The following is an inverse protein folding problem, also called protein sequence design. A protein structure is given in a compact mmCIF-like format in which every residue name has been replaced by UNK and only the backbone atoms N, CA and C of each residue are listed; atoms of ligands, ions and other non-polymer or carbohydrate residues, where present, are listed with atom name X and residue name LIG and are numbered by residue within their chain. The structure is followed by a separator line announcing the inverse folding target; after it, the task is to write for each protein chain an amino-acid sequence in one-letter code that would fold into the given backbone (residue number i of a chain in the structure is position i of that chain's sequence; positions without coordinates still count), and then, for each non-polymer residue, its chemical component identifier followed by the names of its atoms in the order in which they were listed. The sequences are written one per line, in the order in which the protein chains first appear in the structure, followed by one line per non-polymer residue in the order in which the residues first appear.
data_IF_492772491585
#
_entry.id   IF_492772491585
#
_cell.length_a   1.000
_cell.length_b   1.000
_cell.length_c   1.000
_cell.angle_alpha   90.00
_cell.angle_beta   90.00
_cell.angle_gamma   90.00
#
_symmetry.space_group_name_H-M   'P 1'
#
loop_
_entity.id
_entity.type
_entity.pdbx_description
1 polymer ?
#
# COMPACT_ATOMS: atom_id res chain seq x y z
N UNK A 1 -17.22 15.81 1.75
CA UNK A 1 -16.76 14.66 2.58
C UNK A 1 -15.33 14.01 1.56
N UNK A 2 -15.27 13.37 1.02
CA UNK A 2 -14.10 12.74 -0.10
C UNK A 2 -13.07 14.01 -0.46
N UNK A 3 -13.30 15.15 -0.70
CA UNK A 3 -12.23 16.25 -1.04
C UNK A 3 -11.46 16.82 0.50
N UNK A 4 -12.49 16.63 1.74
CA UNK A 4 -11.54 16.99 3.17
C UNK A 4 -10.60 15.91 3.28
N UNK A 5 -11.63 14.33 2.94
CA UNK A 5 -10.60 13.42 3.27
C UNK A 5 -8.76 13.25 2.55
N UNK A 6 -9.00 13.47 1.51
CA UNK A 6 -7.99 14.15 0.29
C UNK A 6 -6.88 14.37 1.32
N UNK A 7 -7.71 15.83 1.47
CA UNK A 7 -6.26 17.17 2.33
C UNK A 7 -6.07 16.65 3.53
N UNK A 8 -6.50 15.97 4.15
CA UNK A 8 -6.65 15.34 5.28
C UNK A 8 -5.21 14.42 4.81
N UNK A 9 -5.12 13.39 4.06
CA UNK A 9 -4.00 12.75 4.04
C UNK A 9 -3.11 13.32 3.06
N UNK A 10 -3.28 14.31 2.45
CA UNK A 10 -1.56 15.09 1.69
C UNK A 10 -1.20 16.00 2.99
N UNK A 11 -2.01 16.03 3.87
CA UNK A 11 -1.33 16.99 5.40
C UNK A 11 -0.62 15.67 6.00
N UNK A 12 -1.72 14.58 6.15
CA UNK A 12 -0.08 13.26 6.73
C UNK A 12 1.20 13.51 6.03
N UNK A 13 1.02 13.32 5.10
CA UNK A 13 2.01 13.16 4.15
C UNK A 13 3.09 14.39 3.66
N UNK A 14 2.80 15.43 4.06
CA UNK A 14 3.46 16.60 4.33
C UNK A 14 3.98 16.67 5.39
N UNK A 15 3.68 16.28 6.79
CA UNK A 15 4.18 16.17 7.31
C UNK A 15 5.11 15.24 8.06
N UNK A 16 5.07 14.03 7.40
CA UNK A 16 5.92 13.24 7.59
C UNK A 16 6.98 13.34 6.40
N UNK A 17 6.77 13.65 5.57
CA UNK A 17 8.01 14.36 4.20
C UNK A 17 8.51 15.53 4.91
N UNK A 18 8.17 16.31 5.86
CA UNK A 18 8.96 17.76 7.00
C UNK A 18 9.55 16.99 8.27
N UNK A 19 9.34 15.71 8.75
CA UNK A 19 9.66 15.23 9.31
C UNK A 19 11.23 14.54 9.15
N UNK A 20 11.34 13.73 7.94
CA UNK A 20 12.12 12.75 7.69
C UNK A 20 13.02 13.72 6.70
N UNK A 21 12.74 15.28 6.23
CA UNK A 21 13.88 15.73 5.50
C UNK A 21 15.24 15.88 5.29
N UNK A 22 16.04 15.22 6.81
CA UNK A 22 17.48 15.56 6.59
C UNK A 22 17.91 13.97 6.57
N UNK A 23 17.07 12.88 7.22
CA UNK A 23 17.22 11.48 7.14
C UNK A 23 15.81 10.46 6.95
N UNK A 24 16.25 10.15 5.23
CA UNK A 24 15.18 9.47 5.04
C UNK A 24 14.97 8.27 5.25
N UNK A 25 14.19 7.31 5.91
CA UNK A 25 14.35 6.14 6.58
C UNK A 25 14.45 4.78 4.97
N UNK A 26 13.99 5.38 3.92
CA UNK A 26 13.69 4.70 2.52
C UNK A 26 15.69 4.55 2.09
N UNK A 27 16.42 5.13 1.93
CA UNK A 27 17.77 5.52 0.82
C UNK A 27 18.76 5.46 2.13
N UNK A 28 19.16 5.85 3.22
CA UNK A 28 19.83 5.56 4.76
C UNK A 28 20.85 4.81 4.54
N UNK A 29 21.93 4.41 4.98
CA UNK A 29 22.62 3.37 4.62
C UNK A 29 22.59 2.25 5.32
N UNK A 30 21.62 2.43 6.56
CA UNK A 30 21.14 1.85 7.73
C UNK A 30 19.31 0.82 7.20
N UNK A 31 18.69 1.81 6.28
CA UNK A 31 17.09 1.39 5.71
C UNK A 31 16.78 0.57 6.71
N UNK A 32 16.12 1.17 7.81
CA UNK A 32 15.19 0.63 8.91
C UNK A 32 13.99 -0.01 8.21
N UNK A 33 13.19 0.58 6.63
CA UNK A 33 11.85 0.13 6.27
C UNK A 33 13.00 -0.17 4.63
N UNK A 34 11.97 -1.27 3.89
CA UNK A 34 12.71 -1.80 2.48
C UNK A 34 11.36 -1.10 1.79
N UNK A 35 10.47 -0.82 2.25
CA UNK A 35 9.14 -0.60 1.49
C UNK A 35 8.32 0.88 1.76
N UNK A 36 8.26 1.99 0.60
CA UNK A 36 7.28 2.89 0.85
C UNK A 36 6.17 2.93 1.49
N UNK A 37 5.05 1.55 1.46
CA UNK A 37 3.63 1.25 2.28
C UNK A 37 4.36 1.34 3.56
N UNK A 38 5.43 1.08 4.28
CA UNK A 38 5.67 1.07 5.38
C UNK A 38 5.87 2.34 6.01
N UNK A 39 6.36 3.63 5.65
CA UNK A 39 6.70 4.17 6.23
C UNK A 39 5.84 5.12 7.21
N UNK A 40 4.26 5.36 7.16
CA UNK A 40 3.25 5.61 8.04
C UNK A 40 3.79 4.76 9.35
N UNK A 41 3.58 3.53 9.47
CA UNK A 41 3.73 2.97 10.50
C UNK A 41 5.15 2.87 11.16
N UNK A 42 6.26 3.15 10.43
CA UNK A 42 7.16 3.63 10.84
C UNK A 42 7.23 4.34 11.56
N UNK A 43 6.83 6.03 11.09
CA UNK A 43 6.36 7.36 11.55
C UNK A 43 5.88 7.16 12.48
N UNK A 44 4.81 6.59 13.10
CA UNK A 44 3.90 6.63 14.34
C UNK A 44 4.57 5.64 15.31
N UNK A 45 5.21 4.53 15.05
CA UNK A 45 6.27 3.96 15.73
C UNK A 45 6.93 4.57 16.72
N UNK A 46 8.19 5.21 15.65
CA UNK A 46 9.44 6.80 16.14
C UNK A 46 8.59 7.51 17.00
N UNK A 47 7.78 8.34 16.23
CA UNK A 47 7.44 9.77 16.88
C UNK A 47 6.38 9.55 18.18
N UNK A 48 6.02 8.52 18.41
CA UNK A 48 4.97 8.14 19.70
C UNK A 48 5.69 7.20 20.72
N UNK A 49 7.10 7.35 20.34
CA UNK A 49 8.08 5.40 21.13
C UNK A 49 7.61 6.01 22.70
N UNK A 50 7.84 7.29 23.10
CA UNK A 50 7.44 7.83 24.78
C UNK A 50 6.14 7.59 25.04
N UNK A 51 4.94 7.24 24.61
CA UNK A 51 3.49 6.99 24.77
C UNK A 51 3.50 5.29 24.66
N UNK A 52 3.34 4.79 25.32
CA UNK A 52 3.43 3.19 25.33
C UNK A 52 1.80 3.25 25.01
N UNK A 53 1.29 2.50 24.19
CA UNK A 53 0.05 2.01 23.60
C UNK A 53 -0.68 3.04 22.66
N UNK A 54 -0.25 4.30 22.80
CA UNK A 54 -0.69 4.96 21.34
C UNK A 54 -0.30 4.45 19.71
N UNK A 55 0.67 4.00 19.84
CA UNK A 55 1.41 3.51 18.35
C UNK A 55 0.10 2.50 18.00
N UNK A 56 -0.03 1.31 18.91
CA UNK A 56 -0.83 0.25 18.94
C UNK A 56 -2.26 1.01 18.36
N UNK A 57 -2.71 1.70 19.01
CA UNK A 57 -4.37 2.41 19.27
C UNK A 57 -4.02 3.18 17.43
N UNK A 58 -3.36 3.80 17.33
CA UNK A 58 -2.96 3.86 15.38
C UNK A 58 -3.23 2.64 14.02
N UNK A 59 -2.21 2.00 14.81
CA UNK A 59 -2.30 0.83 14.02
C UNK A 59 -3.64 -0.20 14.12
N UNK A 60 -4.48 0.08 14.88
CA UNK A 60 -5.41 -0.78 15.15
C UNK A 60 -6.97 -0.05 14.25
N UNK A 61 -6.25 1.15 14.13
CA UNK A 61 -7.12 2.11 13.72
C UNK A 61 -7.24 2.31 12.23
N UNK A 62 -6.00 1.92 11.53
CA UNK A 62 -5.88 1.57 10.15
C UNK A 62 -6.29 0.56 9.86
N UNK A 63 -6.02 -0.50 10.54
CA UNK A 63 -6.99 -2.04 10.37
C UNK A 63 -8.04 -1.48 10.05
N UNK A 64 -8.95 -1.36 11.35
CA UNK A 64 -10.39 -0.71 11.37
C UNK A 64 -11.06 -0.02 10.25
N UNK A 65 -10.15 0.61 10.04
CA UNK A 65 -10.83 1.42 8.32
C UNK A 65 -10.39 0.61 7.64
N UNK A 66 -9.58 -0.03 7.01
CA UNK A 66 -9.20 -1.13 5.91
C UNK A 66 -10.62 -1.93 5.92
N UNK A 67 -10.38 -2.78 7.16
CA UNK A 67 -11.85 -4.15 7.19
C UNK A 67 -13.33 -3.47 7.12
N UNK A 68 -13.23 -2.16 7.07
CA UNK A 68 -14.86 -1.33 6.87
C UNK A 68 -14.78 -1.03 5.33
N UNK A 69 -13.82 -1.04 4.74
CA UNK A 69 -13.94 -0.82 3.48
C UNK A 69 -14.34 -2.37 2.80
N UNK A 70 -13.06 -3.34 3.19
CA UNK A 70 -13.26 -4.84 2.29
C UNK A 70 -14.06 -5.24 2.77
N UNK A 71 -14.95 -5.32 3.89
CA UNK A 71 -16.87 -5.34 4.34
C UNK A 71 -17.94 -4.88 3.41
N UNK A 72 -17.64 -3.56 3.47
CA UNK A 72 -18.48 -3.11 2.43
C UNK A 72 -18.38 -3.41 0.95
N UNK A 73 -17.16 -3.21 0.34
CA UNK A 73 -16.59 -4.24 -1.30
C UNK A 73 -17.35 -5.73 -1.51
N UNK A 74 -17.06 -6.48 -0.30
CA UNK A 74 -17.20 -7.78 -0.46
C UNK A 74 -18.68 -8.09 -0.34
N UNK A 75 -19.82 -7.13 0.63
CA UNK A 75 -20.91 -7.18 0.70
C UNK A 75 -21.54 -6.83 -0.82
N UNK A 76 -21.32 -5.58 -1.31
CA UNK A 76 -21.45 -4.99 -2.68
C UNK A 76 -21.25 -6.12 -3.79
N UNK A 77 -20.28 -7.27 -3.72
CA UNK A 77 -19.57 -7.83 -4.85
C UNK A 77 -20.64 -9.11 -4.42
N UNK A 78 -21.05 -9.35 -3.30
CA UNK A 78 -21.92 -10.34 -3.31
C UNK A 78 -23.38 -10.40 -4.16
N UNK A 79 -24.10 -9.42 -3.79
CA UNK A 79 -25.10 -8.57 -3.77
C UNK A 79 -25.23 -8.32 -5.47
N UNK A 80 -24.38 -7.85 -6.29
CA UNK A 80 -24.51 -8.06 -7.77
C UNK A 80 -23.72 -8.98 -7.97
N UNK A 81 -23.03 -10.26 -7.50
CA UNK A 81 -23.10 -11.44 -7.87
C UNK A 81 -24.32 -12.11 -7.83
N UNK A 82 -25.11 -11.76 -7.01
CA UNK A 82 -26.26 -12.22 -6.91
C UNK A 82 -27.11 -12.05 -7.61
N UNK A 83 -27.73 -11.13 -7.76
CA UNK A 83 -28.12 -10.39 -8.51
C UNK A 83 -28.63 -10.50 -10.31
N UNK A 84 -27.05 -10.14 -10.80
CA UNK A 84 -26.59 -9.72 -11.86
C UNK A 84 -26.20 -11.47 -12.80
N UNK A 85 -25.71 -12.78 -11.65
CA UNK A 85 -25.09 -13.34 -12.38
C UNK A 85 -26.04 -14.71 -11.82
N UNK A 86 -26.58 -14.74 -10.45
CA UNK A 86 -27.08 -16.23 -10.10
C UNK A 86 -28.37 -16.17 -10.54
N UNK A 87 -29.06 -15.17 -10.24
CA UNK A 87 -30.52 -15.14 -10.88
C UNK A 87 -31.20 -15.20 -11.94
N UNK A 88 -30.15 -14.65 -13.48
CA UNK A 88 -30.39 -15.48 -14.84
C UNK A 88 -30.05 -16.87 -14.88
N UNK A 89 -28.91 -16.99 -14.46
CA UNK A 89 -28.75 -18.27 -14.26
C UNK A 89 -29.26 -20.06 -13.74
N UNK A 90 -29.72 -19.17 -13.32
CA UNK A 90 -30.48 -20.63 -12.20
C UNK A 90 -32.03 -19.48 -11.91
N UNK A 91 -32.85 -19.01 -12.57
CA UNK A 91 -34.28 -18.26 -12.16
C UNK A 91 -35.01 -19.40 -11.00
N UNK A 92 -35.00 -20.43 -10.99
CA UNK A 92 -35.95 -21.30 -10.51
C UNK A 92 -34.80 -21.65 -9.07
N UNK A 93 -34.09 -21.16 -8.32
CA UNK A 93 -33.14 -21.38 -6.95
C UNK A 93 -33.55 -19.99 -6.25
N UNK A 94 -34.41 -20.34 -5.37
CA UNK A 94 -34.57 -19.61 -4.18
C UNK A 94 -33.28 -19.13 -3.39
N UNK A 95 -32.87 -17.89 -3.94
CA UNK A 95 -31.78 -17.30 -3.39
C UNK A 95 -32.16 -17.11 -2.08
N UNK A 96 -31.20 -17.98 -1.21
CA UNK A 96 -31.10 -17.79 0.30
C UNK A 96 -30.10 -17.27 0.95
N UNK A 97 -30.35 -16.54 2.18
CA UNK A 97 -29.22 -15.97 3.20
C UNK A 97 -27.79 -16.44 3.21
N UNK A 98 -28.12 -17.71 3.29
CA UNK A 98 -26.83 -19.38 3.00
C UNK A 98 -25.86 -19.16 2.33
N UNK A 99 -26.51 -19.21 0.34
CA UNK A 99 -25.75 -18.82 -0.51
C UNK A 99 -25.41 -17.68 -0.57
N UNK A 100 -25.47 -15.95 -0.36
CA UNK A 100 -24.81 -15.40 -0.20
C UNK A 100 -23.81 -14.88 0.85
N UNK A 101 -24.04 -15.78 2.00
CA UNK A 101 -22.50 -15.78 3.00
C UNK A 101 -22.02 -16.53 2.19
N UNK A 102 -21.94 -17.87 1.13
CA UNK A 102 -21.10 -18.66 1.06
C UNK A 102 -20.51 -17.91 -0.01
N UNK A 103 -21.13 -17.14 -0.72
CA UNK A 103 -20.43 -16.55 -1.82
C UNK A 103 -19.22 -15.14 -1.36
N UNK A 104 -19.83 -14.54 -0.20
CA UNK A 104 -19.12 -13.92 0.39
C UNK A 104 -17.83 -14.18 1.03
N UNK A 105 -17.77 -15.30 1.51
CA UNK A 105 -17.38 -16.10 1.83
C UNK A 105 -15.94 -16.52 1.24
N UNK A 106 -16.64 -16.77 -0.10
CA UNK A 106 -15.55 -17.27 -1.66
C UNK A 106 -14.55 -16.13 -1.84
N UNK A 107 -15.22 -15.05 -1.97
CA UNK A 107 -14.38 -14.02 -2.26
C UNK A 107 -14.08 -13.17 -1.41
N UNK A 108 -14.14 -13.33 -0.18
CA UNK A 108 -12.73 -12.91 1.19
C UNK A 108 -11.85 -13.74 1.14
N UNK A 109 -12.08 -14.81 0.64
CA UNK A 109 -11.04 -15.88 0.27
C UNK A 109 -10.11 -15.94 -1.07
N UNK A 110 -10.92 -15.32 -1.78
CA UNK A 110 -10.17 -15.12 -3.23
C UNK A 110 -8.99 -13.66 -2.87
N UNK A 111 -9.99 -12.66 -1.98
CA UNK A 111 -9.16 -11.73 -1.52
C UNK A 111 -7.66 -12.04 -1.00
N UNK A 112 -7.57 -12.71 -0.18
CA UNK A 112 -6.47 -13.01 0.89
C UNK A 112 -5.48 -14.03 -0.05
N UNK A 113 -5.88 -14.79 -1.25
CA UNK A 113 -5.19 -15.41 -2.36
C UNK A 113 -4.11 -14.25 -2.80
N UNK A 114 -5.71 -13.52 -3.95
CA UNK A 114 -4.56 -12.34 -4.35
C UNK A 114 -3.74 -11.55 -3.34
N UNK A 115 -4.12 -11.18 -2.06
CA UNK A 115 -3.03 -10.44 -1.30
C UNK A 115 -1.56 -11.10 -1.58
N UNK A 116 -1.82 -12.59 -1.50
CA UNK A 116 -0.55 -13.34 -1.04
C UNK A 116 0.32 -13.03 -2.66
N UNK A 117 -0.25 -12.99 -3.73
CA UNK A 117 0.34 -12.63 -5.37
C UNK A 117 1.06 -11.48 -4.76
N UNK A 118 -0.08 -10.83 -4.76
CA UNK A 118 0.49 -8.66 -4.94
C UNK A 118 1.99 -8.89 -3.74
N UNK A 119 1.63 -9.15 -2.58
CA UNK A 119 2.70 -9.21 -1.71
C UNK A 119 4.47 -9.68 -2.29
N UNK A 120 4.14 -9.92 -3.39
CA UNK A 120 5.66 -10.68 -4.11
C UNK A 120 6.13 -9.64 -5.04
N UNK A 121 5.32 -8.87 -5.41
CA UNK A 121 5.50 -7.29 -6.31
C UNK A 121 5.81 -6.23 -4.99
N UNK A 122 6.81 -5.98 -5.56
CA UNK A 122 7.65 -4.88 -4.37
C UNK A 122 7.49 -2.90 -4.62
N UNK A 123 6.53 -3.02 -5.97
CA UNK A 123 5.89 -2.10 -6.30
C UNK A 123 4.48 -1.65 -6.10
N UNK A 124 4.03 -2.11 -4.79
CA UNK A 124 3.01 -1.94 -4.46
C UNK A 124 1.61 -0.61 -4.69
N UNK A 125 2.19 0.43 -4.42
CA UNK A 125 1.67 2.04 -4.21
C UNK A 125 1.49 2.45 -5.68
N UNK A 126 2.64 2.21 -6.29
CA UNK A 126 2.43 2.07 -7.80
C UNK A 126 1.47 1.63 -8.79
N UNK A 127 1.40 0.49 -8.13
CA UNK A 127 0.66 -0.28 -9.37
C UNK A 127 -0.91 -0.42 -8.88
N UNK A 128 -1.36 -0.16 -7.19
CA UNK A 128 -2.74 0.30 -7.04
C UNK A 128 -3.04 1.76 -7.03
N UNK A 129 -2.42 2.66 -7.97
CA UNK A 129 -2.75 3.47 -8.61
C UNK A 129 -2.88 3.34 -9.76
N UNK A 130 -2.38 2.63 -10.38
CA UNK A 130 -2.67 2.29 -11.90
C UNK A 130 -3.48 1.54 -12.30
N UNK A 131 -4.07 0.74 -11.61
CA UNK A 131 -4.48 -0.30 -11.50
C UNK A 131 -6.26 0.35 -11.14
N UNK A 132 -6.29 1.17 -10.57
CA UNK A 132 -7.92 1.92 -9.70
C UNK A 132 -7.46 2.83 -10.41
N UNK A 133 -7.00 3.97 -11.60
CA UNK A 133 -7.06 4.57 -12.91
C UNK A 133 -7.48 3.72 -13.60
N UNK A 134 -6.91 2.63 -14.39
CA UNK A 134 -7.60 1.91 -15.16
C UNK A 134 -8.95 1.31 -15.09
N UNK A 135 -9.50 1.11 -14.37
CA UNK A 135 -10.80 0.51 -13.52
C UNK A 135 -11.98 1.45 -13.91
N UNK A 136 -11.48 3.11 -12.95
CA UNK A 136 -12.44 3.97 -12.51
C UNK A 136 -12.02 4.54 -14.08
N UNK A 137 -11.20 4.97 -14.86
CA UNK A 137 -11.99 6.15 -15.79
C UNK A 137 -12.80 5.97 -17.05
N UNK A 138 -12.57 4.61 -17.53
CA UNK A 138 -14.01 3.81 -18.08
C UNK A 138 -15.23 3.88 -17.77
N UNK A 139 -15.41 3.93 -16.37
CA UNK A 139 -16.87 3.78 -15.63
C UNK A 139 -17.57 4.88 -15.36
N UNK A 140 -16.07 6.10 -15.40
CA UNK A 140 -16.77 7.47 -15.17
C UNK A 140 -16.76 7.73 -16.84
N UNK A 141 -15.94 7.67 -17.87
CA UNK A 141 -16.62 7.74 -19.11
C UNK A 141 -18.04 6.96 -19.66
N UNK A 142 -18.61 5.94 -19.24
CA UNK A 142 -19.29 5.70 -19.12
C UNK A 142 -20.46 6.46 -18.70
N UNK A 143 -20.88 6.35 -17.24
CA UNK A 143 -21.71 7.35 -16.53
C UNK A 143 -21.57 9.24 -17.35
N UNK A 144 -20.96 9.53 -17.99
CA UNK A 144 -20.89 10.89 -18.04
C UNK A 144 -21.63 10.48 -19.61
N UNK A 145 -21.05 9.67 -20.51
CA UNK A 145 -21.68 9.68 -21.90
C UNK A 145 -23.16 8.97 -21.58
N UNK A 146 -23.89 8.44 -20.69
CA UNK A 146 -25.30 8.18 -20.01
C UNK A 146 -26.06 9.52 -19.61
N UNK A 147 -25.29 10.31 -18.63
CA UNK A 147 -25.71 11.48 -18.72
C UNK A 147 -25.90 12.76 -19.87
N UNK A 148 -24.64 12.93 -20.63
CA UNK A 148 -24.86 13.85 -22.11
C UNK A 148 -25.24 13.81 -22.86
N UNK A 149 -25.46 12.20 -23.29
CA UNK A 149 -26.45 12.08 -24.42
C UNK A 149 -27.44 10.89 -24.27
N UNK A 150 -28.73 11.50 -24.99
CA UNK A 150 -29.90 10.16 -24.90
C UNK A 150 -29.78 9.02 -26.11
N UNK A 151 -29.09 9.23 -27.39
CA UNK A 151 -28.58 8.36 -28.51
C UNK A 151 -27.57 7.46 -28.37
N UNK A 152 -26.39 7.30 -27.30
CA UNK A 152 -26.24 6.10 -27.10
C UNK A 152 -26.65 4.83 -27.19
N UNK A 153 -26.17 4.04 -28.24
CA UNK A 153 -26.50 2.52 -28.31
C UNK A 153 -25.84 1.68 -27.46
N UNK A 154 -26.18 0.67 -26.50
CA UNK A 154 -25.99 -0.03 -25.67
C UNK A 154 -24.37 -1.04 -26.62
N UNK A 155 -24.35 -1.48 -27.81
CA UNK A 155 -23.34 -2.20 -28.41
C UNK A 155 -22.02 -1.25 -28.41
N UNK A 156 -22.46 0.00 -28.73
CA UNK A 156 -21.12 1.00 -29.09
C UNK A 156 -20.76 1.47 -27.70
N UNK A 157 -21.50 1.22 -26.28
CA UNK A 157 -21.32 1.52 -24.63
C UNK A 157 -20.32 0.24 -24.58
N UNK A 158 -20.63 -0.70 -25.16
CA UNK A 158 -19.74 -2.27 -24.49
C UNK A 158 -18.39 -1.84 -25.49
N UNK A 159 -18.58 -2.00 -26.75
CA UNK A 159 -17.14 -1.84 -27.40
C UNK A 159 -16.10 -0.87 -26.68
N UNK A 160 -16.54 0.29 -27.07
CA UNK A 160 -16.03 1.65 -26.25
C UNK A 160 -15.08 1.48 -25.03
N UNK A 161 -16.25 0.49 -23.71
CA UNK A 161 -15.51 0.44 -22.61
C UNK A 161 -14.48 -0.75 -22.74
N UNK A 162 -14.86 -1.65 -23.20
CA UNK A 162 -13.28 -3.19 -23.82
C UNK A 162 -12.57 -2.30 -24.67
N UNK A 163 -12.33 -1.06 -25.80
CA UNK A 163 -11.30 -1.07 -26.57
C UNK A 163 -10.72 0.49 -25.15
N UNK A 164 -11.29 0.96 -24.27
CA UNK A 164 -10.89 1.85 -23.64
C UNK A 164 -9.93 0.88 -22.27
N UNK A 165 -10.91 0.14 -22.41
CA UNK A 165 -9.35 -0.40 -20.59
C UNK A 165 -8.20 -1.22 -21.85
N UNK A 166 -8.52 -1.84 -23.06
CA UNK A 166 -7.35 -2.72 -23.62
C UNK A 166 -6.42 -1.31 -24.10
N UNK A 167 -6.97 0.12 -24.47
CA UNK A 167 -6.09 0.88 -24.87
C UNK A 167 -5.05 1.19 -23.29
N UNK A 168 -6.15 1.62 -22.29
CA UNK A 168 -5.41 2.17 -21.00
C UNK A 168 -4.52 1.21 -20.51
N UNK A 169 -4.96 -0.39 -20.39
CA UNK A 169 -3.95 -1.26 -20.27
C UNK A 169 -2.73 -1.41 -21.10
N UNK A 170 -2.71 -1.13 -22.35
CA UNK A 170 -1.62 -0.97 -23.17
C UNK A 170 -0.92 0.03 -22.84
N UNK A 171 -1.22 1.51 -22.72
CA UNK A 171 -0.22 2.41 -22.15
C UNK A 171 0.24 2.07 -20.99
N UNK A 172 -0.48 1.95 -20.32
CA UNK A 172 0.60 1.51 -18.35
C UNK A 172 1.20 0.28 -18.68
N UNK A 173 1.46 -0.97 -19.93
CA UNK A 173 2.16 -1.41 -19.84
C UNK A 173 3.35 -1.17 -20.93
N UNK A 174 3.25 -0.28 -21.43
CA UNK A 174 4.28 -0.05 -22.07
C UNK A 174 5.69 0.88 -21.20
N UNK A 175 7.01 0.12 -21.64
CA UNK A 175 8.13 0.69 -20.56
C UNK A 175 8.58 1.89 -20.84
N UNK A 176 8.14 2.40 -19.41
CA UNK A 176 9.14 3.87 -19.47
C UNK A 176 10.37 3.89 -19.07
N UNK A 177 11.36 4.05 -19.90
CA UNK A 177 12.50 3.04 -19.37
C UNK A 177 13.77 4.52 -18.80
N UNK A 178 12.55 5.30 -17.86
CA UNK A 178 13.70 5.67 -17.00
C UNK A 178 12.48 6.49 -15.88
N UNK A 179 12.66 5.56 -14.41
CA UNK A 179 12.98 5.78 -12.96
C UNK A 179 12.70 6.99 -13.26
N UNK A 180 11.96 8.01 -12.69
CA UNK A 180 11.74 9.13 -12.31
C UNK A 180 12.67 8.96 -10.69
N UNK A 181 13.77 9.59 -10.47
CA UNK A 181 14.70 9.13 -9.65
C UNK A 181 14.01 9.85 -8.49
N UNK A 182 13.45 9.75 -7.80
CA UNK A 182 13.43 10.49 -6.33
C UNK A 182 14.05 11.90 -6.22
N UNK A 183 13.51 12.72 -5.96
CA UNK A 183 13.96 14.13 -5.64
C UNK A 183 15.11 13.88 -4.86
N UNK A 184 16.36 14.10 -4.66
CA UNK A 184 17.48 14.18 -3.47
C UNK A 184 17.22 14.68 -2.10
N UNK A 185 16.55 13.20 -1.62
CA UNK A 185 16.53 13.70 -0.06
C UNK A 185 18.00 13.80 0.82
N UNK A 186 18.04 14.55 1.47
CA UNK A 186 19.50 14.63 2.49
C UNK A 186 19.34 13.26 2.77
N UNK A 187 20.13 12.55 3.01
CA UNK A 187 20.41 11.62 3.48
C UNK A 187 21.88 11.49 4.85
N UNK A 188 21.51 12.74 5.15
CA UNK A 188 23.24 13.22 6.30
C UNK A 188 21.96 13.32 7.79
N UNK A 189 21.89 12.02 7.97
CA UNK A 189 21.20 11.58 9.33
C UNK A 189 22.46 12.15 10.52
N UNK A 190 22.13 13.31 11.15
CA UNK A 190 23.02 13.09 12.48
C UNK A 190 23.44 11.85 13.00
N UNK A 191 24.70 11.81 13.37
CA UNK A 191 24.88 10.58 14.21
C UNK A 191 24.24 10.91 15.36
N UNK A 192 23.86 9.80 15.90
CA UNK A 192 23.28 10.32 17.03
C UNK A 192 24.39 9.65 18.29
N UNK A 193 25.12 11.38 18.35
CA UNK A 193 26.48 11.40 19.08
C UNK A 193 25.87 12.63 19.84
N UNK A 194 25.20 13.27 19.83
CA UNK A 194 24.57 14.87 20.23
C UNK A 194 23.48 14.60 20.95
N UNK A 195 23.42 13.77 21.99
CA UNK A 195 22.40 13.45 22.80
C UNK A 195 22.82 12.65 24.74
N UNK A 196 24.05 12.34 23.94
CA UNK A 196 25.21 11.90 25.45
C UNK A 196 25.78 13.29 26.18
N UNK A 197 25.27 14.63 26.27
CA UNK A 197 26.39 15.42 27.45
C UNK A 197 25.43 15.98 28.55
N UNK A 198 25.33 15.19 29.71
CA UNK A 198 25.45 16.66 30.79
C UNK A 198 23.95 15.92 31.33
N UNK A 199 23.80 14.75 32.32
CA UNK A 199 23.65 14.95 33.84
C UNK A 199 23.80 13.10 34.51
N UNK A 200 24.55 13.63 35.52
CA UNK A 200 24.74 12.70 36.53
C UNK A 200 23.78 12.14 36.71
N UNK A 201 24.06 10.49 36.95
CA UNK A 201 23.46 9.67 37.53
C UNK A 201 22.04 9.53 38.29
N UNK A 202 21.38 8.17 38.42
CA UNK A 202 21.22 7.37 39.61
C UNK A 202 20.36 6.03 38.90
N UNK A 203 20.66 4.51 38.88
CA UNK A 203 19.76 3.54 38.90
C UNK A 203 19.05 2.53 37.95
N UNK A 204 20.17 1.67 37.31
CA UNK A 204 19.23 0.49 37.34
C UNK A 204 18.24 0.25 37.26
N UNK A 205 17.48 -0.87 36.24
CA UNK A 205 17.39 -2.46 36.06
C UNK A 205 16.81 -2.59 34.91
N UNK A 206 16.72 -3.85 34.10
CA UNK A 206 17.12 -3.84 32.64
C UNK A 206 15.99 -4.66 32.48
N UNK A 207 15.38 -4.45 30.90
CA UNK A 207 15.04 -5.17 29.90
C UNK A 207 15.45 -5.24 28.78
N UNK A 208 16.63 -6.26 28.30
CA UNK A 208 17.22 -7.03 27.32
C UNK A 208 16.51 -7.73 27.19
N UNK A 209 15.32 -8.04 26.12
CA UNK A 209 15.58 -8.95 24.85
C UNK A 209 14.66 -9.13 23.92
N UNK A 210 15.31 -8.46 22.54
CA UNK A 210 15.34 -9.18 21.39
C UNK A 210 16.78 -8.97 20.78
N UNK A 211 17.67 -9.79 21.25
CA UNK A 211 19.08 -10.02 20.43
C UNK A 211 18.93 -10.68 19.65
N UNK A 212 19.63 -10.57 18.31
CA UNK A 212 20.22 -11.75 17.60
C UNK A 212 19.80 -11.69 16.29
N UNK A 213 19.70 -12.08 15.53
CA UNK A 213 20.19 -12.95 13.82
C UNK A 213 20.44 -11.63 12.60
N UNK A 214 21.51 -11.82 12.68
CA UNK A 214 23.00 -12.13 11.77
C UNK A 214 23.05 -11.18 10.30
N UNK A 215 24.26 -10.41 10.49
CA UNK A 215 25.35 -10.68 9.85
C UNK A 215 26.57 -10.04 9.76
N UNK A 216 27.93 -10.67 11.09
CA UNK A 216 28.79 -10.63 10.79
C UNK A 216 29.33 -10.88 9.52
N UNK A 217 29.76 -10.16 8.75
CA UNK A 217 30.93 -10.39 7.48
C UNK A 217 32.36 -10.47 7.78
N UNK A 218 32.30 -11.85 8.42
CA UNK A 218 33.92 -12.38 8.98
C UNK A 218 34.37 -11.64 7.55
N UNK A 219 35.78 -11.13 7.88
CA UNK A 219 36.69 -11.11 6.66
C UNK A 219 38.11 -11.85 6.92
N UNK A 220 38.26 -12.75 6.00
CA UNK A 220 39.68 -13.49 5.94
C UNK A 220 40.25 -12.59 5.23
N UNK A 221 41.49 -12.15 5.85
CA UNK A 221 42.42 -11.53 5.73
C UNK A 221 43.30 -12.63 4.32
N UNK A 222 43.24 -11.81 2.89
CA UNK A 222 44.06 -12.51 2.33
C UNK A 222 45.24 -11.36 1.49
N UNK A 223 46.68 -11.78 2.10
CA UNK A 223 47.42 -11.11 1.27
C UNK A 223 48.02 -12.46 0.33
N UNK A 224 48.09 -12.28 -0.95
CA UNK A 224 49.78 -11.94 -1.32
C UNK A 224 49.78 -10.65 -2.38
N UNK A 225 50.87 -9.73 -1.58
CA UNK A 225 52.09 -9.19 -3.08
C UNK A 225 52.55 -10.46 -3.75
N UNK A 226 52.73 -10.23 -4.76
CA UNK A 226 54.07 -10.58 -5.49
C UNK A 226 53.97 -9.93 -6.87
N UNK A 227 55.09 -9.18 -6.57
CA UNK A 227 55.62 -8.31 -7.93
C UNK A 227 56.32 -9.29 -8.96
N UNK A 228 55.62 -8.85 -10.07
CA UNK A 228 56.48 -9.03 -11.71
C UNK A 228 58.23 -8.90 -11.26
N UNK A 229 58.68 -10.06 -11.77
CA UNK A 229 59.76 -10.02 -12.71
C UNK A 229 59.69 -11.23 -13.29
#
# INVERSE_FOLDING_TARGET
MLVSFHLLCCLCGLIIYAYFRFCDPLTSPDSPIEAADQLLPYFITTTFSDLPGLPGLCICGIFSATLSTISSTTNSLTSVTSEDFLKPIFPSLSIKVFQNKIISFVFGALCVGVTFLVASLGHLVKMSIVIGGLINAPNLAVFLLAACSTTANEEGVILGMLVSLALSAYLSFIPKNKPYPFLPLSNECPSLEAAESNSTTFATLPYSSANIYTKNKFSPSSRPETRSK
#
